data_IF_758912216577
#
_entry.id   IF_758912216577
#
_cell.length_a   1.000
_cell.length_b   1.000
_cell.length_c   1.000
_cell.angle_alpha   90.00
_cell.angle_beta   90.00
_cell.angle_gamma   90.00
#
_symmetry.space_group_name_H-M   'P 1'
#
loop_
_entity.id
_entity.type
_entity.pdbx_description
1 polymer ?
#
# COMPACT_ATOMS: atom_id res chain seq x y z
N UNK A 1 44.57 -15.02 -11.91
CA UNK A 1 43.42 -15.13 -10.90
C UNK A 1 42.35 -15.84 -11.48
N UNK A 2 41.87 -16.89 -10.81
CA UNK A 2 40.89 -17.63 -11.03
C UNK A 2 39.48 -16.82 -10.73
N UNK A 3 38.62 -17.22 -11.33
CA UNK A 3 37.29 -17.14 -11.56
C UNK A 3 36.55 -17.91 -10.76
N UNK A 4 37.16 -18.69 -9.38
CA UNK A 4 36.56 -19.02 -8.29
C UNK A 4 36.43 -18.32 -7.18
N UNK A 5 37.52 -17.47 -7.32
CA UNK A 5 37.08 -16.17 -6.25
C UNK A 5 35.90 -15.47 -6.03
N UNK A 6 35.38 -14.92 -7.24
CA UNK A 6 34.31 -14.20 -7.40
C UNK A 6 32.97 -14.98 -7.06
N UNK A 7 33.17 -16.39 -7.16
CA UNK A 7 31.89 -17.03 -6.58
C UNK A 7 31.96 -17.59 -4.87
N UNK A 8 33.18 -17.01 -4.42
CA UNK A 8 32.97 -17.05 -2.79
C UNK A 8 32.22 -15.73 -2.12
N UNK A 9 32.10 -14.55 -3.27
CA UNK A 9 32.01 -13.63 -3.22
C UNK A 9 30.62 -13.10 -3.23
N UNK A 10 29.93 -14.04 -3.73
CA UNK A 10 28.38 -14.12 -4.23
C UNK A 10 27.71 -15.06 -3.10
N UNK A 11 28.47 -16.34 -2.39
CA UNK A 11 27.95 -17.03 -1.36
C UNK A 11 28.32 -16.35 -0.03
N UNK A 12 28.03 -14.75 0.43
CA UNK A 12 28.44 -14.39 1.75
C UNK A 12 26.83 -14.19 2.33
N UNK A 13 25.73 -14.65 1.58
CA UNK A 13 24.10 -14.15 1.56
C UNK A 13 23.59 -15.53 2.56
N UNK A 14 24.34 -16.72 2.55
CA UNK A 14 23.73 -17.93 2.93
C UNK A 14 24.94 -18.49 4.31
N UNK A 15 24.82 -17.64 5.47
CA UNK A 15 25.07 -18.69 6.78
C UNK A 15 24.22 -19.48 7.19
N UNK A 16 24.45 -20.80 7.35
CA UNK A 16 23.46 -21.44 7.69
C UNK A 16 23.38 -20.91 9.26
N UNK A 17 21.70 -21.11 9.28
CA UNK A 17 21.28 -20.38 10.37
C UNK A 17 21.31 -18.83 11.00
N UNK A 18 21.46 -18.19 9.96
CA UNK A 18 21.74 -16.97 10.37
C UNK A 18 20.32 -16.28 8.99
N UNK A 19 19.42 -17.09 8.24
CA UNK A 19 18.49 -16.62 7.36
C UNK A 19 17.62 -17.38 7.82
N UNK A 20 16.52 -16.64 8.13
CA UNK A 20 15.16 -17.21 8.39
C UNK A 20 14.55 -17.14 7.14
N UNK A 21 13.12 -17.83 6.52
CA UNK A 21 12.32 -17.31 5.42
C UNK A 21 11.37 -16.93 6.52
N UNK A 22 11.24 -15.01 5.29
CA UNK A 22 10.22 -14.18 5.85
C UNK A 22 8.87 -14.57 4.81
N UNK A 23 7.62 -14.65 5.72
CA UNK A 23 6.61 -14.45 4.95
C UNK A 23 6.47 -13.29 4.38
N UNK A 24 5.51 -13.63 3.05
CA UNK A 24 5.45 -12.09 2.36
C UNK A 24 4.45 -11.44 3.02
N UNK A 25 3.61 -12.39 4.18
CA UNK A 25 2.18 -10.98 4.43
C UNK A 25 3.02 -10.08 5.64
N UNK A 26 4.34 -10.13 5.75
CA UNK A 26 4.62 -9.70 6.54
C UNK A 26 5.45 -8.12 5.97
N UNK A 27 6.04 -8.21 4.61
CA UNK A 27 6.46 -7.10 3.86
C UNK A 27 5.47 -6.68 2.59
N UNK A 28 4.46 -7.33 2.38
CA UNK A 28 3.35 -6.93 0.88
C UNK A 28 1.96 -6.28 1.65
N UNK A 29 1.84 -5.08 1.52
CA UNK A 29 1.15 -4.10 1.80
C UNK A 29 -0.56 -4.90 1.69
N UNK A 30 -1.50 -5.05 2.60
CA UNK A 30 -2.54 -5.38 3.14
C UNK A 30 -3.76 -4.91 2.33
N UNK A 31 -3.46 -5.71 1.17
CA UNK A 31 -5.19 -5.06 0.21
C UNK A 31 -6.34 -5.80 1.06
N UNK A 32 -7.73 -5.07 0.88
CA UNK A 32 -8.77 -5.06 0.96
C UNK A 32 -9.72 -5.10 -0.43
N UNK A 33 -9.83 -6.18 -1.38
CA UNK A 33 -10.36 -6.16 -2.63
C UNK A 33 -10.10 -5.19 -3.80
N UNK A 34 -8.11 -5.55 -3.23
CA UNK A 34 -7.45 -4.96 -4.49
C UNK A 34 -7.16 -3.60 -4.03
N UNK A 35 -8.11 -2.58 -3.34
CA UNK A 35 -7.49 -1.51 -2.47
C UNK A 35 -6.83 -1.41 -1.00
N UNK A 36 -6.10 -0.19 -0.64
CA UNK A 36 -5.41 -0.06 0.41
C UNK A 36 -6.21 -0.44 0.92
N UNK A 37 -6.16 -0.65 2.69
CA UNK A 37 -7.08 -1.31 3.54
C UNK A 37 -7.61 0.73 3.78
N UNK A 38 -6.51 1.15 4.59
CA UNK A 38 -7.03 2.94 4.78
C UNK A 38 -8.02 3.07 3.67
N UNK A 39 -7.86 3.27 2.72
CA UNK A 39 -8.51 3.99 1.78
C UNK A 39 -9.96 3.40 2.11
N UNK A 40 -10.06 2.37 1.45
CA UNK A 40 -11.48 1.76 1.25
C UNK A 40 -12.09 2.03 2.63
N UNK A 41 -11.92 1.93 4.04
CA UNK A 41 -12.26 2.23 5.09
C UNK A 41 -12.71 3.82 5.03
N UNK A 42 -11.58 4.66 4.36
CA UNK A 42 -12.27 6.09 4.99
C UNK A 42 -13.28 6.19 4.07
N UNK A 43 -13.62 5.67 2.61
CA UNK A 43 -14.34 5.70 1.09
C UNK A 43 -15.36 5.36 2.13
N UNK A 44 -15.56 3.94 2.59
CA UNK A 44 -16.88 3.59 2.83
C UNK A 44 -17.53 4.43 3.94
N UNK A 45 -16.81 4.94 4.86
CA UNK A 45 -17.36 6.22 6.19
C UNK A 45 -17.46 6.82 5.61
N UNK A 46 -17.13 7.65 4.49
CA UNK A 46 -17.52 8.41 3.86
C UNK A 46 -18.80 8.41 2.62
N UNK A 47 -19.21 7.28 2.50
CA UNK A 47 -20.51 6.99 1.70
C UNK A 47 -21.37 6.63 2.87
N UNK A 48 -21.26 5.87 3.76
CA UNK A 48 -21.88 5.48 4.70
C UNK A 48 -22.87 7.40 5.45
N UNK A 49 -21.68 7.73 5.60
CA UNK A 49 -22.43 9.00 6.10
C UNK A 49 -23.28 10.08 5.64
N UNK A 50 -22.71 10.22 3.77
CA UNK A 50 -23.98 10.67 3.08
C UNK A 50 -25.02 9.93 2.54
N UNK A 51 -24.83 8.27 2.71
CA UNK A 51 -25.59 7.37 1.91
C UNK A 51 -26.66 7.41 3.24
N UNK A 52 -26.77 7.18 4.46
CA UNK A 52 -27.19 7.10 5.90
C UNK A 52 -27.80 8.36 6.32
N UNK A 53 -26.94 9.48 6.79
CA UNK A 53 -26.59 10.30 7.26
C UNK A 53 -27.78 11.40 6.75
N UNK A 54 -27.30 11.90 5.45
CA UNK A 54 -28.12 12.37 4.72
C UNK A 54 -28.99 11.84 3.72
N UNK A 55 -29.66 10.39 4.08
CA UNK A 55 -30.35 9.77 3.14
C UNK A 55 -30.26 9.70 1.51
N UNK A 56 -29.06 10.30 1.46
CA UNK A 56 -28.96 10.24 0.05
C UNK A 56 -28.55 8.55 -0.59
N UNK A 57 -28.86 7.99 -0.19
CA UNK A 57 -28.48 6.33 -0.67
C UNK A 57 -27.87 6.25 -1.57
N UNK A 58 -28.47 6.80 -3.05
CA UNK A 58 -27.93 7.15 -4.27
C UNK A 58 -26.34 7.26 -4.79
N UNK A 59 -26.28 8.93 -3.55
CA UNK A 59 -25.20 9.25 -3.66
C UNK A 59 -24.41 8.31 -3.31
N UNK A 60 -24.58 7.93 -1.93
CA UNK A 60 -23.64 7.81 -0.77
C UNK A 60 -23.06 6.09 -1.79
N UNK A 61 -24.29 5.88 -2.58
CA UNK A 61 -23.32 4.25 -3.72
C UNK A 61 -22.69 4.69 -4.26
N UNK A 62 -22.85 5.65 -5.02
CA UNK A 62 -22.22 6.30 -6.23
C UNK A 62 -20.81 6.67 -5.74
N UNK A 63 -20.88 7.47 -4.71
CA UNK A 63 -19.26 7.30 -4.05
C UNK A 63 -19.03 6.75 -3.51
N UNK A 64 -19.34 5.54 -2.70
CA UNK A 64 -18.48 4.19 -2.66
C UNK A 64 -18.33 3.32 -4.09
N UNK A 65 -19.42 3.58 -5.11
CA UNK A 65 -18.97 2.38 -5.80
C UNK A 65 -17.55 3.30 -6.56
N UNK A 66 -17.32 4.88 -7.08
CA UNK A 66 -16.20 5.67 -7.47
C UNK A 66 -15.29 5.41 -7.50
N UNK A 67 -15.46 5.77 -6.12
CA UNK A 67 -13.85 5.89 -4.13
C UNK A 67 -13.43 4.43 -4.68
N UNK A 68 -14.14 3.98 -4.75
CA UNK A 68 -13.12 2.45 -4.27
C UNK A 68 -12.62 1.55 -5.77
N UNK A 69 -13.49 1.95 -6.91
CA UNK A 69 -13.08 1.47 -7.90
C UNK A 69 -11.71 2.19 -8.65
N UNK A 70 -11.84 3.86 -8.15
CA UNK A 70 -10.38 4.42 -8.09
C UNK A 70 -9.28 4.16 -6.96
N UNK A 71 -10.18 3.56 -6.12
CA UNK A 71 -8.95 2.91 -5.13
C UNK A 71 -7.96 1.57 -5.51
N UNK A 72 -8.98 0.71 -6.20
CA UNK A 72 -8.64 -0.58 -6.72
C UNK A 72 -7.11 -0.44 -8.35
N UNK A 73 -7.59 1.09 -8.72
CA UNK A 73 -7.24 1.23 -9.60
C UNK A 73 -6.16 2.23 -9.59
N UNK A 74 -5.62 2.91 -8.18
CA UNK A 74 -4.50 3.18 -7.82
C UNK A 74 -3.65 2.23 -7.35
N UNK A 75 -4.01 1.64 -6.38
CA UNK A 75 -3.48 -0.03 -5.62
C UNK A 75 -2.69 -0.64 -6.71
N UNK A 76 -3.43 -1.20 -7.94
CA UNK A 76 -3.27 -1.99 -9.45
C UNK A 76 -1.64 -0.93 -10.05
N UNK A 77 -1.41 0.46 -9.48
CA UNK A 77 -0.61 0.75 -9.98
C UNK A 77 0.57 1.41 -9.48
N UNK A 78 0.44 1.79 -8.12
CA UNK A 78 1.41 1.73 -6.96
C UNK A 78 0.95 1.25 -6.11
N UNK A 79 1.22 0.23 -5.31
CA UNK A 79 0.62 -0.46 -3.89
C UNK A 79 1.03 0.44 -2.83
N UNK A 80 2.40 1.39 -3.05
CA UNK A 80 2.69 2.60 -2.01
C UNK A 80 2.10 3.57 -1.72
N UNK A 81 1.18 4.42 -3.04
CA UNK A 81 0.73 5.55 -2.82
C UNK A 81 0.00 5.86 -2.10
N UNK A 82 -0.62 5.50 -1.15
CA UNK A 82 -1.40 5.32 0.30
C UNK A 82 -0.41 6.12 1.14
N UNK A 83 0.68 5.13 1.34
CA UNK A 83 1.76 5.61 2.14
C UNK A 83 2.80 7.10 1.68
N UNK A 84 3.30 6.89 0.56
CA UNK A 84 3.42 8.44 -0.34
C UNK A 84 2.17 9.24 0.22
N UNK A 85 1.54 9.55 -0.25
CA UNK A 85 0.90 10.60 -0.04
C UNK A 85 0.34 10.58 1.75
N UNK A 86 0.37 10.14 2.45
CA UNK A 86 0.19 10.14 4.00
C UNK A 86 1.74 10.98 4.32
N UNK A 87 3.01 10.61 3.87
CA UNK A 87 4.09 11.21 3.96
C UNK A 87 4.30 12.77 3.30
N UNK A 88 3.95 12.92 2.08
CA UNK A 88 3.61 13.81 1.18
C UNK A 88 2.64 15.31 2.70
N UNK A 89 1.52 14.43 2.93
CA UNK A 89 0.47 15.43 3.90
C UNK A 89 1.76 15.38 5.42
N UNK A 90 2.46 14.27 5.71
CA UNK A 90 3.18 14.68 7.23
C UNK A 90 4.25 15.38 7.47
N UNK A 91 5.36 15.64 5.86
CA UNK A 91 6.59 16.46 5.83
C UNK A 91 5.96 17.20 4.94
N UNK A 92 6.77 18.61 5.63
CA UNK A 92 6.66 20.02 5.13
C UNK A 92 7.04 19.93 3.43
N UNK A 93 6.62 21.17 2.37
CA UNK A 93 7.26 21.02 0.96
C UNK A 93 8.49 21.38 0.67
N UNK A 94 9.17 22.13 2.08
CA UNK A 94 9.99 22.50 1.97
C UNK A 94 11.55 21.83 2.84
N UNK A 95 12.44 21.46 1.32
CA UNK A 95 13.70 21.14 1.97
C UNK A 95 14.22 22.41 2.58
N UNK A 96 14.56 23.01 3.64
CA UNK A 96 15.65 24.19 3.92
C UNK A 96 16.31 23.66 3.75
N UNK A 97 17.77 24.01 3.00
CA UNK A 97 18.76 23.46 3.38
C UNK A 97 19.29 24.58 4.23
#
# INVERSE_FOLDING_TARGET
>A
MSGSEWQSFEQIDAVPGFSVPVHRALTEPILLGGAPRSIAILNGTLAGAVGLGLQLWLAGILIWAVGHLAAVWAAKRDPLFAEVARRHLRLPAHLSV
#
